data_IF_582312448635
#
_entry.id   IF_582312448635
#
_cell.length_a   1.000
_cell.length_b   1.000
_cell.length_c   1.000
_cell.angle_alpha   90.00
_cell.angle_beta   90.00
_cell.angle_gamma   90.00
#
_symmetry.space_group_name_H-M   'P 1'
#
loop_
_entity.id
_entity.type
_entity.pdbx_description
1 polymer ?
#
# COMPACT_ATOMS: atom_id res chain seq x y z
N UNK A 1 20.24 -1.98 24.62
CA UNK A 1 19.59 -2.86 24.47
C UNK A 1 17.69 -2.14 25.04
N UNK A 2 16.88 -2.93 23.91
CA UNK A 2 15.67 -2.19 24.87
C UNK A 2 14.82 -3.34 25.46
N UNK A 3 13.92 -3.38 26.38
CA UNK A 3 13.21 -4.90 26.91
C UNK A 3 12.27 -4.22 26.44
N UNK A 4 11.01 -4.88 26.14
CA UNK A 4 9.33 -5.19 25.38
C UNK A 4 8.92 -6.30 26.05
N UNK A 5 7.82 -5.90 26.33
CA UNK A 5 7.06 -7.01 27.15
C UNK A 5 5.45 -7.16 25.96
N UNK A 6 5.48 -8.18 25.54
CA UNK A 6 4.49 -8.47 24.66
C UNK A 6 3.61 -9.83 25.08
N UNK A 7 2.34 -9.81 25.44
CA UNK A 7 1.22 -11.20 25.28
C UNK A 7 1.24 -11.67 24.09
N UNK A 8 1.76 -13.16 23.80
CA UNK A 8 1.37 -13.93 22.60
C UNK A 8 0.93 -15.38 23.21
N UNK A 9 -0.23 -15.80 22.43
CA UNK A 9 -0.43 -17.33 22.64
C UNK A 9 0.96 -18.77 23.24
N UNK A 10 0.75 -19.21 23.94
CA UNK A 10 1.67 -20.17 24.58
C UNK A 10 2.07 -21.22 23.57
N UNK A 11 1.17 -22.01 23.24
CA UNK A 11 1.07 -22.55 21.80
C UNK A 11 2.64 -22.03 20.73
N UNK A 12 2.31 -20.80 20.14
CA UNK A 12 2.74 -20.10 19.25
C UNK A 12 4.26 -19.64 19.84
N UNK A 13 4.57 -19.26 21.27
CA UNK A 13 5.53 -19.40 21.86
C UNK A 13 6.79 -20.57 22.00
N UNK A 14 5.88 -21.79 22.45
CA UNK A 14 6.39 -22.75 22.12
C UNK A 14 7.01 -23.33 20.90
N UNK A 15 6.40 -23.10 19.51
CA UNK A 15 6.62 -23.76 18.80
C UNK A 15 7.76 -22.41 17.89
N UNK A 16 7.63 -21.10 18.39
CA UNK A 16 8.91 -20.30 17.94
C UNK A 16 9.96 -20.68 18.55
N UNK A 17 9.88 -20.87 19.81
CA UNK A 17 11.23 -21.22 20.78
C UNK A 17 11.89 -22.97 20.37
N UNK A 18 10.81 -23.50 20.21
CA UNK A 18 11.25 -24.88 19.56
C UNK A 18 12.07 -24.53 18.14
N UNK A 19 11.76 -24.01 17.04
CA UNK A 19 12.01 -23.82 15.77
C UNK A 19 13.38 -23.06 15.46
N UNK A 20 13.50 -22.13 16.60
CA UNK A 20 14.49 -21.04 17.00
C UNK A 20 15.81 -21.04 18.45
N UNK A 21 15.79 -22.32 18.45
CA UNK A 21 16.31 -22.97 19.75
C UNK A 21 17.71 -22.26 19.68
N UNK A 22 18.20 -22.52 18.71
CA UNK A 22 19.93 -22.44 18.22
C UNK A 22 20.62 -20.95 17.85
N UNK A 23 18.99 -20.12 17.30
CA UNK A 23 19.47 -18.56 16.76
C UNK A 23 19.30 -17.68 17.47
N UNK A 24 19.47 -16.33 17.52
CA UNK A 24 19.70 -15.15 18.66
C UNK A 24 17.99 -14.92 18.51
N UNK A 25 17.34 -15.14 19.58
CA UNK A 25 15.35 -14.83 19.30
C UNK A 25 15.50 -13.38 19.07
N UNK A 26 16.11 -12.45 19.97
CA UNK A 26 16.08 -11.02 19.92
C UNK A 26 16.17 -10.55 18.71
N UNK A 27 17.41 -11.26 18.00
CA UNK A 27 17.52 -10.54 16.94
C UNK A 27 16.77 -11.10 15.58
N UNK A 28 16.21 -12.09 15.52
CA UNK A 28 15.06 -12.53 14.48
C UNK A 28 14.26 -11.38 14.84
N UNK A 29 13.83 -11.53 16.08
CA UNK A 29 12.19 -10.43 16.36
C UNK A 29 12.81 -9.09 15.95
N UNK A 30 13.86 -8.43 16.00
CA UNK A 30 14.01 -7.47 15.64
C UNK A 30 14.23 -7.31 14.27
N UNK A 31 14.46 -8.02 13.34
CA UNK A 31 14.52 -8.03 12.01
C UNK A 31 13.05 -8.25 11.92
N UNK A 32 12.21 -8.97 12.23
CA UNK A 32 10.71 -8.87 12.13
C UNK A 32 10.24 -8.10 11.89
N UNK A 33 10.76 -6.86 13.03
CA UNK A 33 9.69 -5.55 13.60
C UNK A 33 10.13 -4.76 12.68
N UNK A 34 11.31 -4.56 11.74
CA UNK A 34 11.77 -4.09 11.22
C UNK A 34 11.19 -4.07 10.29
N UNK A 35 10.59 -4.97 9.38
CA UNK A 35 10.16 -5.59 8.14
C UNK A 35 8.92 -5.29 8.31
N UNK A 36 8.36 -5.51 9.30
CA UNK A 36 6.57 -5.28 9.82
C UNK A 36 6.65 -3.46 9.39
N UNK A 37 7.53 -2.87 10.17
CA UNK A 37 7.70 -1.03 10.14
C UNK A 37 7.43 -0.81 8.67
N UNK A 38 8.75 -1.30 8.08
CA UNK A 38 9.21 -1.08 6.24
C UNK A 38 7.33 -1.23 5.45
N UNK A 39 6.85 -2.54 6.07
CA UNK A 39 5.40 -2.74 5.01
C UNK A 39 4.72 -1.78 5.61
N UNK A 40 4.29 -1.41 6.71
CA UNK A 40 3.36 -0.40 7.24
C UNK A 40 3.85 0.99 6.79
N UNK A 41 4.68 1.39 6.44
CA UNK A 41 5.06 3.03 5.83
C UNK A 41 5.25 2.83 4.21
N UNK A 42 5.34 1.24 3.61
CA UNK A 42 5.16 1.42 2.45
C UNK A 42 3.69 1.49 2.04
N UNK A 43 3.03 0.80 3.18
CA UNK A 43 1.50 0.69 2.68
C UNK A 43 0.22 1.82 2.97
N UNK A 44 1.26 2.56 3.85
CA UNK A 44 0.96 4.24 4.66
C UNK A 44 1.20 5.11 2.92
N UNK A 45 2.14 5.15 2.41
CA UNK A 45 2.93 5.94 1.58
C UNK A 45 1.85 5.16 -0.02
N UNK A 46 1.44 4.06 -0.04
CA UNK A 46 0.44 3.91 -1.15
C UNK A 46 -0.50 5.06 -1.02
N UNK A 47 -1.55 4.71 0.19
CA UNK A 47 -2.83 4.84 0.60
C UNK A 47 -3.02 6.23 0.43
N UNK A 48 -1.41 7.11 0.94
CA UNK A 48 -1.60 9.06 1.06
C UNK A 48 -1.64 9.04 -0.63
N UNK A 49 -0.72 8.48 -1.58
CA UNK A 49 -0.69 8.58 -2.87
C UNK A 49 -2.18 8.35 -3.87
N UNK A 50 -2.83 7.20 -3.22
CA UNK A 50 -4.65 7.08 -3.69
C UNK A 50 -5.36 8.13 -3.36
N UNK A 51 -5.30 8.93 -1.93
CA UNK A 51 -6.26 9.47 -1.81
C UNK A 51 -5.57 10.89 -2.58
N UNK A 52 -4.47 11.06 -2.41
CA UNK A 52 -3.73 12.47 -3.60
C UNK A 52 -4.48 12.47 -5.04
N UNK A 53 -4.02 11.19 -5.09
CA UNK A 53 -4.79 10.88 -6.67
C UNK A 53 -6.32 11.58 -6.83
N UNK A 54 -6.77 10.96 -5.93
CA UNK A 54 -8.36 10.80 -5.58
C UNK A 54 -9.04 12.46 -5.70
N UNK A 55 -8.11 13.09 -4.39
CA UNK A 55 -8.36 14.33 -4.30
C UNK A 55 -8.06 15.29 -5.84
N UNK A 56 -6.78 14.79 -6.64
CA UNK A 56 -6.48 15.40 -8.15
C UNK A 56 -7.62 15.39 -9.10
N UNK A 57 -8.40 13.78 -8.76
CA UNK A 57 -9.40 13.91 -9.95
C UNK A 57 -11.15 14.54 -9.37
N UNK A 58 -11.59 14.75 -7.92
CA UNK A 58 -12.28 15.23 -7.72
C UNK A 58 -12.33 17.36 -7.79
N UNK A 59 -11.24 17.87 -8.08
CA UNK A 59 -10.68 18.95 -8.41
C UNK A 59 -10.24 18.86 -10.07
N UNK A 60 -10.32 18.02 -10.61
CA UNK A 60 -10.15 18.13 -12.25
C UNK A 60 -11.71 18.61 -12.63
N UNK A 61 -11.72 19.64 -13.36
CA UNK A 61 -12.61 20.37 -14.54
C UNK A 61 -13.47 19.04 -15.15
N UNK A 62 -14.60 18.70 -14.94
CA UNK A 62 -14.98 17.99 -15.91
C UNK A 62 -14.50 18.76 -17.25
N UNK A 63 -14.27 18.03 -18.18
CA UNK A 63 -14.16 18.90 -19.55
C UNK A 63 -16.04 18.55 -20.00
N UNK A 64 -16.69 19.49 -20.33
CA UNK A 64 -17.70 19.45 -20.63
C UNK A 64 -17.79 18.44 -22.31
N UNK A 65 -18.10 18.37 -22.60
CA UNK A 65 -18.05 17.42 -24.05
C UNK A 65 -19.19 18.57 -24.75
N UNK A 66 -18.93 19.84 -25.03
CA UNK A 66 -19.35 20.91 -25.54
C UNK A 66 -19.36 20.10 -27.07
N UNK A 67 -20.43 19.11 -27.46
CA UNK A 67 -20.63 18.70 -29.06
C UNK A 67 -20.64 20.03 -30.02
N UNK A 68 -18.72 19.23 -30.21
CA UNK A 68 -18.91 19.76 -32.38
C UNK A 68 -19.02 18.43 -32.94
N UNK A 69 -20.03 17.87 -32.90
CA UNK A 69 -20.88 16.98 -33.99
C UNK A 69 -21.44 17.77 -34.86
N UNK A 70 -20.51 18.12 -35.59
CA UNK A 70 -20.44 19.10 -37.03
C UNK A 70 -19.94 17.95 -38.02
N UNK A 71 -21.06 17.47 -38.80
CA UNK A 71 -20.56 16.32 -39.63
C UNK A 71 -21.39 17.45 -41.37
N UNK A 72 -20.17 17.81 -42.25
CA UNK A 72 -21.12 17.36 -43.26
C UNK A 72 -20.88 16.39 -44.42
N UNK A 73 -22.16 15.71 -44.49
CA UNK A 73 -22.12 15.17 -45.39
C UNK A 73 -22.29 15.42 -46.76
N UNK A 74 -21.59 14.83 -47.73
CA UNK A 74 -21.91 15.16 -49.41
C UNK A 74 -21.34 16.29 -50.02
N UNK A 75 -20.01 15.70 -50.93
CA UNK A 75 -19.59 16.44 -52.17
C UNK A 75 -19.08 15.18 -52.87
N UNK A 76 -19.62 15.11 -54.17
CA UNK A 76 -19.41 14.58 -55.26
C UNK A 76 -18.84 15.30 -55.83
N UNK A 77 -17.47 14.85 -56.73
CA UNK A 77 -17.44 14.66 -57.93
C UNK A 77 -15.49 14.71 -57.62
N UNK A 78 -15.73 13.40 -58.75
CA UNK A 78 -14.81 13.16 -60.19
C UNK A 78 -13.22 12.85 -59.90
#
# INVERSE_FOLDING_TARGET
>A
MAFVNYSIPQDLKEAFNKTFARRNKSALIAELMRDAIESEHAHQRSVKTIDELRMRRATSPILEEDGDDDAPESGRRR
#
